data_IF_802465300192
#
_entry.id   IF_802465300192
#
_cell.length_a   1.000
_cell.length_b   1.000
_cell.length_c   1.000
_cell.angle_alpha   90.00
_cell.angle_beta   90.00
_cell.angle_gamma   90.00
#
_symmetry.space_group_name_H-M   'P 1'
#
loop_
_entity.id
_entity.type
_entity.pdbx_description
1 polymer ?
#
# COMPACT_ATOMS: atom_id res chain seq x y z
N UNK A 1 -10.60 -0.85 -0.21
CA UNK A 1 -10.61 -1.58 -1.06
C UNK A 1 -11.71 -1.49 -2.01
N UNK A 2 -11.93 -1.85 -3.29
CA UNK A 2 -12.87 -2.18 -4.18
C UNK A 2 -12.41 -3.00 -5.60
N UNK A 3 -13.37 -3.81 -6.02
CA UNK A 3 -12.92 -4.40 -6.81
C UNK A 3 -14.45 -4.97 -7.66
N UNK A 4 -14.14 -4.57 -8.92
CA UNK A 4 -15.42 -5.19 -10.13
C UNK A 4 -14.66 -6.03 -11.11
N UNK A 5 -15.21 -7.18 -11.63
CA UNK A 5 -14.49 -8.07 -12.55
C UNK A 5 -16.04 -7.36 -13.99
N UNK A 6 -14.77 -7.58 -15.13
CA UNK A 6 -15.74 -7.42 -16.44
C UNK A 6 -15.35 -8.62 -17.08
N UNK A 7 -16.10 -8.81 -18.50
CA UNK A 7 -15.64 -9.81 -19.58
C UNK A 7 -15.06 -9.25 -20.51
N UNK A 8 -14.62 -10.68 -21.15
CA UNK A 8 -13.57 -10.32 -22.51
C UNK A 8 -14.06 -10.51 -23.76
N UNK A 9 -13.72 -9.52 -24.73
CA UNK A 9 -14.00 -9.73 -26.21
C UNK A 9 -13.08 -8.77 -27.22
N UNK A 10 -12.95 -9.79 -28.15
CA UNK A 10 -11.95 -9.09 -29.67
C UNK A 10 -10.79 -8.66 -29.70
N UNK A 11 -9.96 -9.18 -30.87
CA UNK A 11 -8.68 -9.22 -31.41
C UNK A 11 -8.62 -8.73 -33.04
N UNK A 12 -7.68 -8.57 -33.96
CA UNK A 12 -6.68 -8.38 -33.95
C UNK A 12 -6.34 -7.25 -34.64
N UNK A 13 -5.01 -6.60 -34.89
CA UNK A 13 -3.81 -6.31 -35.73
C UNK A 13 -2.92 -5.35 -35.41
N UNK A 14 -1.66 -5.30 -36.22
CA UNK A 14 -0.35 -4.21 -36.43
C UNK A 14 -0.07 -4.72 -38.24
N UNK A 15 1.42 -3.91 -38.12
CA UNK A 15 2.60 -3.15 -37.63
C UNK A 15 2.97 -1.68 -38.42
N UNK A 16 3.68 -1.30 -38.40
CA UNK A 16 5.45 -1.83 -38.21
C UNK A 16 6.36 -0.33 -38.15
N UNK A 17 8.10 -0.43 -37.97
CA UNK A 17 8.75 0.05 -37.99
C UNK A 17 9.30 1.43 -38.09
N UNK A 18 10.06 1.83 -37.69
CA UNK A 18 10.73 3.29 -37.70
C UNK A 18 12.69 3.89 -37.50
N UNK A 19 13.05 2.80 -36.74
CA UNK A 19 14.68 3.07 -36.86
C UNK A 19 15.48 4.10 -36.16
N UNK A 20 16.63 3.94 -35.55
CA UNK A 20 18.02 4.29 -35.09
C UNK A 20 18.02 5.99 -34.67
N UNK A 21 18.79 5.58 -33.46
CA UNK A 21 20.29 6.24 -33.56
C UNK A 21 20.78 7.82 -33.20
N UNK A 22 21.79 8.38 -32.29
CA UNK A 22 23.25 7.66 -31.77
C UNK A 22 23.74 8.48 -30.70
N UNK A 23 24.12 8.26 -30.03
CA UNK A 23 25.45 8.97 -29.08
C UNK A 23 24.99 10.29 -28.28
N UNK A 24 25.88 10.77 -27.44
CA UNK A 24 26.89 10.61 -26.34
C UNK A 24 27.52 11.14 -25.82
N UNK A 25 28.22 11.43 -24.47
CA UNK A 25 28.89 12.27 -23.74
C UNK A 25 28.13 13.01 -22.44
N UNK A 26 28.40 12.87 -21.07
CA UNK A 26 29.73 12.29 -20.41
C UNK A 26 30.71 13.54 -19.48
N UNK A 27 31.30 13.61 -18.81
CA UNK A 27 31.73 14.60 -17.76
C UNK A 27 30.92 15.58 -16.84
N UNK A 28 31.17 15.67 -15.77
CA UNK A 28 32.06 14.66 -15.00
C UNK A 28 32.32 16.54 -13.72
N UNK A 29 32.79 16.15 -12.72
CA UNK A 29 32.58 16.80 -11.86
C UNK A 29 33.90 17.10 -10.77
N UNK A 30 34.46 18.10 -9.98
CA UNK A 30 35.33 18.04 -9.03
C UNK A 30 34.57 18.09 -7.68
N UNK A 31 34.86 17.28 -6.75
CA UNK A 31 34.92 17.70 -4.99
C UNK A 31 36.34 18.56 -4.94
N UNK A 32 36.35 19.55 -3.83
CA UNK A 32 36.79 19.93 -2.85
C UNK A 32 36.78 19.28 -1.15
N UNK A 33 37.28 19.07 -0.63
CA UNK A 33 37.82 18.18 0.90
C UNK A 33 37.52 19.02 2.33
N UNK A 34 36.84 19.03 3.55
CA UNK A 34 37.44 19.73 4.51
C UNK A 34 38.95 19.24 4.91
N UNK A 35 38.82 20.13 6.49
CA UNK A 35 39.78 19.88 7.95
C UNK A 35 39.55 20.57 8.85
N UNK A 36 39.80 20.37 10.08
CA UNK A 36 38.64 20.69 10.90
C UNK A 36 39.58 21.42 12.27
N UNK A 37 38.85 22.07 12.84
CA UNK A 37 39.59 22.67 14.44
C UNK A 37 38.40 22.01 15.22
N UNK A 38 38.90 21.48 16.62
CA UNK A 38 38.05 21.37 18.26
C UNK A 38 38.58 22.29 19.34
N UNK A 39 37.23 22.43 19.87
CA UNK A 39 37.06 23.32 21.16
C UNK A 39 35.78 22.44 21.48
N UNK A 40 35.87 22.79 22.88
CA UNK A 40 34.25 21.97 23.64
C UNK A 40 33.86 22.20 24.62
N UNK A 41 33.08 22.15 25.52
CA UNK A 41 31.83 22.64 25.94
C UNK A 41 30.60 22.92 25.60
N UNK A 42 29.49 22.04 25.83
CA UNK A 42 28.20 21.68 25.24
C UNK A 42 27.26 20.38 25.75
N UNK A 43 27.36 20.16 26.96
CA UNK A 43 26.59 18.99 27.29
C UNK A 43 24.76 19.35 27.07
N UNK A 44 24.23 19.99 26.03
CA UNK A 44 22.90 20.17 25.62
C UNK A 44 22.98 19.73 24.10
N UNK A 45 24.12 18.89 23.43
CA UNK A 45 23.55 18.06 22.76
C UNK A 45 22.29 16.99 22.81
N UNK A 46 21.11 17.30 23.03
CA UNK A 46 19.98 16.56 23.13
C UNK A 46 20.14 15.38 21.77
N UNK A 47 20.13 14.24 21.57
CA UNK A 47 20.14 13.73 20.22
C UNK A 47 18.32 13.29 19.98
N UNK A 48 18.39 14.66 19.32
CA UNK A 48 16.90 14.66 18.37
C UNK A 48 17.02 13.47 17.23
N UNK A 49 17.90 12.09 17.32
CA UNK A 49 17.43 11.40 16.98
C UNK A 49 15.84 11.60 16.14
N UNK A 50 15.03 11.58 15.72
CA UNK A 50 13.99 12.44 15.49
C UNK A 50 13.32 10.82 15.61
N UNK A 51 12.91 10.16 16.75
CA UNK A 51 12.39 8.68 17.27
C UNK A 51 11.48 8.25 15.88
N UNK A 52 12.08 7.34 15.27
CA UNK A 52 11.14 7.40 14.02
C UNK A 52 9.61 7.13 14.17
N UNK A 53 8.59 7.27 13.73
CA UNK A 53 7.19 7.16 14.51
C UNK A 53 6.18 6.10 13.28
N UNK A 54 5.48 5.32 13.95
CA UNK A 54 4.29 5.00 13.22
C UNK A 54 3.26 5.33 13.52
N UNK A 55 2.36 5.43 11.88
CA UNK A 55 0.58 5.36 12.52
C UNK A 55 0.48 4.03 11.73
N UNK A 56 -0.80 3.91 12.75
CA UNK A 56 -1.57 2.46 12.28
C UNK A 56 -2.86 2.49 12.75
N UNK A 57 -3.54 1.40 12.37
CA UNK A 57 -5.35 1.50 12.37
C UNK A 57 -5.54 0.42 13.96
N UNK A 58 -6.23 0.62 14.58
CA UNK A 58 -7.24 0.44 15.47
C UNK A 58 -8.25 0.47 15.70
N UNK A 59 -9.41 -0.49 15.42
CA UNK A 59 -10.81 -0.60 16.10
C UNK A 59 -11.43 0.42 15.40
N UNK A 60 -11.01 0.72 14.02
CA UNK A 60 -11.59 2.38 13.30
C UNK A 60 -10.86 3.37 13.50
N UNK A 61 -10.36 3.12 14.45
CA UNK A 61 -9.37 4.47 14.68
C UNK A 61 -7.95 5.07 14.00
N UNK A 62 -7.15 5.78 13.91
CA UNK A 62 -6.48 6.16 13.02
C UNK A 62 -4.94 6.22 14.33
N UNK A 63 -4.49 5.22 15.17
CA UNK A 63 -3.24 5.72 16.03
C UNK A 63 -1.85 5.88 15.59
N UNK A 64 -0.95 6.60 16.45
CA UNK A 64 0.58 7.48 16.62
C UNK A 64 1.45 6.50 17.72
N UNK A 65 2.23 6.02 17.39
CA UNK A 65 3.44 5.60 18.37
C UNK A 65 5.09 5.71 18.20
N UNK A 66 5.73 6.25 18.97
CA UNK A 66 6.71 5.94 18.74
C UNK A 66 7.59 4.93 18.59
N UNK A 67 8.65 4.50 17.77
CA UNK A 67 9.78 3.54 17.16
C UNK A 67 9.83 2.66 19.03
N UNK A 68 10.00 3.36 20.09
CA UNK A 68 10.48 2.38 21.17
C UNK A 68 9.14 2.08 21.77
N UNK A 69 7.60 2.20 21.39
CA UNK A 69 6.86 2.39 22.02
C UNK A 69 5.67 2.93 23.06
N UNK A 70 6.49 4.01 23.12
CA UNK A 70 5.97 5.19 24.22
C UNK A 70 5.18 6.15 22.90
N UNK A 71 4.39 7.00 24.05
CA UNK A 71 3.61 7.59 22.98
C UNK A 71 2.45 7.37 21.96
N UNK A 72 1.86 6.17 22.92
CA UNK A 72 0.85 5.69 21.82
C UNK A 72 -0.53 7.02 22.09
N UNK A 73 -1.19 7.33 21.03
CA UNK A 73 -2.17 8.15 21.22
C UNK A 73 -3.19 8.20 19.65
N UNK A 74 -4.37 8.12 20.16
CA UNK A 74 -5.04 8.05 18.60
C UNK A 74 -5.73 9.46 18.27
N UNK A 75 -5.46 9.71 17.42
CA UNK A 75 -6.55 10.81 16.56
C UNK A 75 -7.71 11.13 16.43
N UNK A 76 -7.84 12.02 17.60
CA UNK A 76 -9.64 12.66 17.56
C UNK A 76 -9.86 13.91 16.83
N UNK A 77 -10.63 14.26 15.87
CA UNK A 77 -11.10 15.43 15.28
C UNK A 77 -12.39 16.02 15.42
N UNK A 78 -12.86 17.15 16.32
CA UNK A 78 -14.08 17.31 16.74
C UNK A 78 -14.36 18.62 15.26
N UNK A 79 -15.18 17.78 14.65
CA UNK A 79 -15.36 18.44 13.26
C UNK A 79 -16.48 18.14 12.67
N UNK A 80 -17.59 18.80 13.32
CA UNK A 80 -19.54 18.83 12.87
C UNK A 80 -19.27 17.74 11.19
N UNK A 81 -19.86 17.08 11.59
CA UNK A 81 -20.34 16.33 10.24
C UNK A 81 -19.59 15.26 10.36
N UNK A 82 -18.00 14.93 9.90
CA UNK A 82 -17.36 13.94 10.02
C UNK A 82 -17.44 12.79 10.60
N UNK A 83 -17.98 11.62 10.19
CA UNK A 83 -18.28 10.42 11.11
C UNK A 83 -17.08 9.49 11.29
N UNK A 84 -16.05 9.46 10.57
CA UNK A 84 -14.68 8.52 10.23
C UNK A 84 -13.33 9.18 9.42
N UNK A 85 -12.51 8.91 9.66
CA UNK A 85 -11.07 9.14 9.89
C UNK A 85 -10.08 8.45 9.40
N UNK A 86 -9.17 8.47 8.14
CA UNK A 86 -8.13 7.36 7.49
C UNK A 86 -6.65 8.38 7.45
N UNK A 87 -6.05 7.64 7.60
CA UNK A 87 -4.23 8.60 7.32
C UNK A 87 -4.22 7.99 6.41
N UNK A 88 -3.55 8.90 4.99
CA UNK A 88 -3.50 8.46 3.67
C UNK A 88 -1.75 8.48 3.73
N UNK A 89 -1.06 9.40 2.57
CA UNK A 89 0.26 9.64 2.88
C UNK A 89 0.78 10.74 3.62
N UNK A 90 1.62 10.48 4.08
CA UNK A 90 2.75 11.45 5.05
C UNK A 90 3.70 12.10 4.08
N UNK A 91 3.66 13.55 4.09
CA UNK A 91 4.41 14.43 3.44
C UNK A 91 5.92 14.24 3.67
N UNK A 92 6.87 14.34 2.36
CA UNK A 92 8.42 14.32 3.20
C UNK A 92 9.20 14.82 4.02
N UNK A 93 8.47 15.91 5.33
CA UNK A 93 8.92 16.07 6.34
C UNK A 93 8.73 15.51 7.19
N UNK A 94 7.89 14.33 7.23
CA UNK A 94 7.63 13.52 8.41
C UNK A 94 6.64 14.27 9.52
N UNK A 95 6.15 15.42 8.94
CA UNK A 95 5.47 16.43 9.85
C UNK A 95 3.98 16.15 9.80
N UNK A 96 3.47 16.48 8.56
CA UNK A 96 2.53 16.50 7.86
C UNK A 96 2.04 15.25 7.30
N UNK A 97 0.37 14.92 7.71
CA UNK A 97 -0.10 13.92 6.99
C UNK A 97 -1.25 14.29 6.26
N UNK A 98 -1.72 13.60 5.47
CA UNK A 98 -2.94 13.75 4.39
C UNK A 98 -3.83 12.99 5.09
N UNK A 99 -5.09 13.66 5.59
CA UNK A 99 -6.31 12.94 6.44
C UNK A 99 -7.56 12.66 4.84
N UNK A 100 -8.30 11.49 5.03
CA UNK A 100 -9.19 11.51 4.57
C UNK A 100 -10.68 10.98 5.94
N UNK A 101 -11.87 12.20 5.84
CA UNK A 101 -12.60 12.21 6.65
C UNK A 101 -13.75 11.31 5.52
N UNK A 102 -15.56 10.90 6.31
CA UNK A 102 -16.50 10.84 5.22
C UNK A 102 -17.18 11.17 6.36
N UNK A 103 -18.53 11.96 5.71
CA UNK A 103 -19.77 11.84 6.55
C UNK A 103 -20.49 10.89 6.66
N UNK A 104 -21.46 11.05 7.76
CA UNK A 104 -22.77 10.09 8.24
C UNK A 104 -23.33 9.65 6.71
N UNK A 105 -23.14 7.98 6.53
CA UNK A 105 -24.34 7.68 5.86
C UNK A 105 -25.96 8.18 5.38
N UNK A 106 -25.88 9.24 4.43
CA UNK A 106 -26.86 9.76 3.54
C UNK A 106 -27.91 8.91 4.10
N UNK A 107 -28.08 7.88 3.34
CA UNK A 107 -28.81 6.96 2.59
C UNK A 107 -29.74 6.03 3.28
N UNK A 108 -29.49 5.79 4.30
CA UNK A 108 -30.39 5.09 5.61
C UNK A 108 -30.06 3.52 5.80
N UNK A 109 -30.53 2.73 6.39
CA UNK A 109 -30.53 1.87 6.73
C UNK A 109 -30.77 0.41 5.59
N UNK A 110 -30.18 -0.48 5.89
CA UNK A 110 -30.14 -1.49 4.76
C UNK A 110 -30.00 -1.04 3.44
N UNK A 111 -29.80 -0.47 2.72
CA UNK A 111 -29.68 0.70 1.35
C UNK A 111 -28.18 -0.65 0.78
N UNK A 112 -28.28 -0.07 -0.42
CA UNK A 112 -26.97 -1.37 -1.30
C UNK A 112 -25.63 -0.31 -0.81
N UNK A 113 -24.58 -1.14 -0.74
CA UNK A 113 -23.06 -0.59 -0.12
C UNK A 113 -22.81 -0.07 -1.66
N UNK A 114 -22.63 -0.44 -2.80
CA UNK A 114 -21.95 -0.51 -4.21
C UNK A 114 -22.63 1.00 -4.39
N UNK A 115 -23.88 1.09 -4.23
CA UNK A 115 -24.99 2.35 -5.02
C UNK A 115 -24.77 3.89 -4.37
N UNK A 116 -24.49 3.79 -2.99
CA UNK A 116 -24.70 4.55 -2.23
C UNK A 116 -23.28 5.04 -1.45
N UNK A 117 -22.32 4.39 -1.38
CA UNK A 117 -21.33 4.69 -0.42
C UNK A 117 -20.46 5.73 -1.56
N UNK A 118 -20.41 5.50 -2.74
CA UNK A 118 -19.82 6.47 -3.42
C UNK A 118 -20.74 7.88 -3.62
N UNK A 119 -21.80 8.06 -3.02
CA UNK A 119 -22.94 9.15 -2.99
C UNK A 119 -22.08 9.99 -1.67
N UNK A 120 -21.80 9.47 -0.42
CA UNK A 120 -21.50 9.93 0.60
C UNK A 120 -20.28 10.75 0.57
N UNK A 121 -21.02 12.30 0.75
CA UNK A 121 -19.37 13.23 0.84
C UNK A 121 -17.84 12.72 1.74
N UNK A 122 -16.96 13.07 0.85
CA UNK A 122 -15.48 12.68 1.77
C UNK A 122 -15.05 14.25 1.46
N UNK A 123 -13.76 14.67 2.32
CA UNK A 123 -13.23 15.22 2.44
C UNK A 123 -11.63 15.14 3.04
N UNK A 124 -10.87 15.53 2.00
CA UNK A 124 -9.32 15.46 2.34
C UNK A 124 -8.84 17.08 3.21
N UNK A 125 -7.67 16.48 4.03
CA UNK A 125 -6.99 17.71 4.74
C UNK A 125 -5.81 17.00 5.19
N UNK A 126 -4.94 18.49 5.08
CA UNK A 126 -3.77 18.51 5.58
C UNK A 126 -3.56 18.15 7.33
N UNK A 127 -3.28 17.65 8.37
CA UNK A 127 -2.94 17.55 9.82
C UNK A 127 -1.02 17.70 9.91
N UNK A 128 -1.26 18.55 10.97
CA UNK A 128 0.00 19.04 11.28
C UNK A 128 0.85 18.47 12.61
N UNK A 129 1.25 17.25 12.72
CA UNK A 129 1.84 16.85 13.98
C UNK A 129 2.05 16.99 15.09
N UNK A 130 2.89 18.50 14.93
CA UNK A 130 3.69 19.27 15.81
C UNK A 130 2.42 20.52 16.24
N UNK A 131 1.85 21.21 14.97
CA UNK A 131 1.16 22.26 15.75
C UNK A 131 -0.20 22.00 15.59
N UNK A 132 -0.85 20.60 15.44
CA UNK A 132 -2.46 19.44 15.84
C UNK A 132 -3.22 20.55 14.82
N UNK A 133 -2.67 21.21 13.55
CA UNK A 133 -3.76 22.22 12.92
C UNK A 133 -4.07 21.45 11.63
N UNK A 134 -5.26 21.67 11.52
CA UNK A 134 -6.33 20.36 10.63
C UNK A 134 -6.73 21.82 9.51
N UNK A 135 -6.37 21.41 8.55
CA UNK A 135 -7.36 22.41 7.27
C UNK A 135 -7.29 21.99 6.23
N UNK A 136 -8.58 21.53 5.63
CA UNK A 136 -9.35 21.04 4.55
C UNK A 136 -8.36 21.52 2.92
N UNK A 137 -8.27 20.79 2.19
CA UNK A 137 -7.87 20.84 0.97
C UNK A 137 -8.65 19.88 -0.29
N UNK A 138 -8.66 20.52 -1.18
CA UNK A 138 -9.31 19.87 -2.80
C UNK A 138 -10.35 20.81 -2.57
N UNK A 139 -10.41 22.14 -2.52
CA UNK A 139 -12.03 22.87 -1.60
C UNK A 139 -12.66 23.09 -2.83
N UNK A 140 -11.74 23.83 -3.74
CA UNK A 140 -12.18 25.02 -4.32
C UNK A 140 -12.98 24.06 -6.10
N UNK A 141 -12.39 23.57 -6.69
CA UNK A 141 -13.50 23.00 -7.77
C UNK A 141 -13.99 20.98 -7.42
N UNK A 142 -14.89 20.98 -6.41
CA UNK A 142 -14.98 19.83 -6.29
C UNK A 142 -15.76 19.13 -7.07
N UNK A 143 -14.51 17.99 -7.25
CA UNK A 143 -15.11 17.01 -8.42
C UNK A 143 -16.43 16.06 -8.42
N UNK A 144 -16.39 15.74 -7.31
CA UNK A 144 -17.54 14.92 -6.71
C UNK A 144 -18.26 14.85 -5.48
N UNK A 145 -18.97 14.03 -4.95
CA UNK A 145 -19.26 14.24 -3.73
C UNK A 145 -18.38 13.22 -3.05
N UNK A 146 -17.82 11.84 -3.42
CA UNK A 146 -16.54 10.97 -2.81
C UNK A 146 -15.29 11.44 -3.76
N UNK A 147 -14.65 11.80 -2.97
CA UNK A 147 -13.39 12.24 -3.52
C UNK A 147 -12.12 11.78 -2.56
N UNK A 148 -11.06 10.82 -2.57
CA UNK A 148 -10.36 10.08 -1.60
C UNK A 148 -8.70 10.55 -2.18
N UNK A 149 -8.22 10.45 -1.62
CA UNK A 149 -6.64 10.67 -1.46
C UNK A 149 -5.97 8.92 -1.98
N UNK A 150 -5.43 9.09 -3.18
CA UNK A 150 -4.85 7.82 -3.83
C UNK A 150 -3.16 8.09 -3.78
N UNK A 151 -2.31 9.19 -4.40
CA UNK A 151 -1.31 9.67 -3.84
C UNK A 151 -0.44 10.57 -3.92
N UNK A 152 0.24 11.19 -3.15
CA UNK A 152 0.72 12.42 -3.10
C UNK A 152 2.31 12.73 -4.08
N UNK A 153 2.03 13.37 -4.81
CA UNK A 153 3.14 13.59 -6.29
C UNK A 153 4.06 14.45 -6.05
N UNK A 154 3.72 16.02 -4.97
CA UNK A 154 4.64 17.12 -4.69
C UNK A 154 3.87 17.52 -3.65
N UNK A 155 4.28 18.70 -2.97
CA UNK A 155 4.05 19.90 -2.15
C UNK A 155 2.60 20.59 -2.25
N UNK A 156 2.45 20.75 -3.38
CA UNK A 156 1.02 21.14 -3.94
C UNK A 156 0.46 20.14 -4.95
N UNK A 157 0.30 19.09 -4.88
CA UNK A 157 0.03 18.07 -5.82
C UNK A 157 -0.62 16.69 -5.52
N UNK A 158 -1.56 16.52 -6.08
CA UNK A 158 -2.24 14.96 -5.32
C UNK A 158 -2.99 14.57 -6.37
N UNK A 159 -2.61 13.15 -6.53
CA UNK A 159 -3.63 12.22 -7.23
C UNK A 159 -4.86 11.56 -6.11
N UNK A 160 -6.24 11.76 -6.79
CA UNK A 160 -7.08 11.93 -5.94
C UNK A 160 -8.12 10.57 -7.00
N UNK A 161 -8.34 9.53 -6.41
CA UNK A 161 -9.68 8.59 -6.67
C UNK A 161 -10.73 9.22 -6.48
N UNK A 162 -11.46 9.37 -7.53
CA UNK A 162 -13.15 10.28 -8.08
C UNK A 162 -14.06 9.13 -8.80
N UNK A 163 -15.26 9.44 -7.63
CA UNK A 163 -16.22 8.06 -8.31
C UNK A 163 -17.20 9.12 -8.76
N UNK A 164 -17.67 8.91 -10.17
CA UNK A 164 -18.81 9.22 -10.76
C UNK A 164 -19.83 8.89 -11.48
N UNK A 165 -20.96 8.32 -11.49
CA UNK A 165 -21.73 7.82 -12.29
C UNK A 165 -21.52 6.45 -12.23
N UNK A 166 -21.00 5.92 -11.01
CA UNK A 166 -20.53 4.24 -10.54
C UNK A 166 -19.27 4.47 -11.57
N UNK A 167 -18.44 4.92 -12.01
CA UNK A 167 -17.25 5.09 -12.64
C UNK A 167 -16.25 5.69 -12.13
N UNK A 168 -15.37 5.05 -11.25
CA UNK A 168 -13.68 5.40 -10.42
C UNK A 168 -13.03 5.54 -11.83
N UNK A 169 -12.29 6.61 -11.39
CA UNK A 169 -11.19 7.50 -12.29
C UNK A 169 -10.08 8.29 -11.07
N UNK A 170 -8.67 8.29 -11.56
CA UNK A 170 -7.81 8.53 -11.05
C UNK A 170 -7.71 10.55 -10.97
N UNK A 171 -7.98 11.50 -10.94
CA UNK A 171 -7.65 12.81 -11.31
C UNK A 171 -6.37 13.55 -10.49
N UNK A 172 -5.78 14.16 -11.04
CA UNK A 172 -4.12 14.71 -10.86
C UNK A 172 -5.24 16.14 -10.57
N UNK A 173 -4.74 16.87 -9.17
CA UNK A 173 -5.18 18.11 -8.56
C UNK A 173 -4.34 18.60 -7.75
N UNK A 174 -4.61 20.30 -7.35
CA UNK A 174 -3.37 21.00 -6.72
C UNK A 174 -4.54 20.68 -5.17
N UNK A 175 -3.21 21.43 -4.39
CA UNK A 175 -3.89 20.93 -3.07
C UNK A 175 -5.06 22.18 -2.72
N UNK A 176 -5.53 22.90 -3.21
CA UNK A 176 -6.42 24.01 -3.01
C UNK A 176 -7.75 23.66 -4.20
N UNK A 177 -7.86 22.38 -4.72
CA UNK A 177 -8.96 22.34 -5.85
C UNK A 177 -8.68 22.41 -7.25
N UNK A 178 -7.84 23.19 -7.27
CA UNK A 178 -7.53 23.82 -9.03
C UNK A 178 -7.06 22.68 -9.50
N UNK A 179 -6.57 23.08 -10.82
CA UNK A 179 -6.21 22.75 -12.32
C UNK A 179 -6.49 21.05 -11.90
N UNK A 180 -7.66 20.62 -11.84
CA UNK A 180 -7.96 19.14 -11.76
C UNK A 180 -7.81 18.79 -13.22
N UNK A 181 -6.96 17.56 -13.63
CA UNK A 181 -6.89 16.99 -14.77
C UNK A 181 -7.12 15.47 -14.52
N UNK A 182 -7.83 14.73 -15.57
CA UNK A 182 -7.63 13.49 -15.87
C UNK A 182 -6.21 12.62 -15.75
N UNK A 183 -5.75 11.81 -14.67
CA UNK A 183 -4.66 11.09 -14.73
C UNK A 183 -5.39 9.52 -15.48
N UNK A 184 -6.55 9.30 -14.91
CA UNK A 184 -7.24 8.34 -15.87
C UNK A 184 -8.08 8.42 -16.81
N UNK A 185 -8.40 7.87 -17.77
CA UNK A 185 -9.15 8.08 -18.51
C UNK A 185 -10.78 7.12 -17.73
N UNK A 186 -11.91 7.59 -18.49
CA UNK A 186 -13.37 6.68 -18.10
C UNK A 186 -13.48 5.67 -18.89
N UNK A 187 -13.65 4.21 -17.77
CA UNK A 187 -13.83 3.15 -18.79
C UNK A 187 -13.62 1.75 -19.02
N UNK A 188 -11.88 3.11 -18.95
CA UNK A 188 -10.46 1.66 -18.76
C UNK A 188 -9.82 0.72 -17.46
N UNK A 189 -11.28 0.70 -16.91
CA UNK A 189 -11.18 0.17 -15.69
C UNK A 189 -11.01 0.89 -14.10
N UNK A 190 -10.94 0.44 -13.25
CA UNK A 190 -10.71 0.54 -12.04
C UNK A 190 -9.83 1.19 -11.48
N UNK A 191 -8.52 2.09 -11.47
CA UNK A 191 -7.13 2.13 -10.95
C UNK A 191 -6.72 2.57 -9.42
N UNK A 192 -6.11 2.01 -9.08
CA UNK A 192 -5.66 1.60 -7.45
C UNK A 192 -4.64 1.02 -7.18
N UNK A 193 -3.72 0.88 -6.27
CA UNK A 193 -2.25 0.96 -5.84
C UNK A 193 -1.26 1.36 -5.99
N UNK A 194 -1.71 2.90 -6.15
CA UNK A 194 -0.60 3.46 -6.96
C UNK A 194 0.88 4.11 -6.09
N UNK A 195 1.81 3.92 -6.89
CA UNK A 195 3.19 4.51 -6.46
C UNK A 195 3.88 5.12 -7.16
N UNK A 196 4.44 5.79 -6.26
CA UNK A 196 5.91 6.97 -6.51
C UNK A 196 6.98 6.74 -7.38
N UNK A 197 7.34 7.25 -8.42
CA UNK A 197 9.23 6.52 -8.36
C UNK A 197 10.04 7.48 -7.92
N UNK A 198 11.35 7.10 -6.86
CA UNK A 198 12.21 8.04 -6.35
C UNK A 198 12.49 9.23 -6.84
N UNK A 199 12.38 9.25 -7.92
CA UNK A 199 12.83 10.62 -8.69
C UNK A 199 11.00 11.56 -9.03
N UNK A 200 10.06 11.00 -8.61
CA UNK A 200 9.05 11.88 -8.57
C UNK A 200 8.48 11.98 -10.30
N UNK A 201 8.96 11.54 -11.10
CA UNK A 201 8.31 11.92 -12.52
C UNK A 201 7.12 10.39 -13.14
N UNK A 202 7.38 9.75 -12.36
CA UNK A 202 6.42 8.38 -12.74
C UNK A 202 6.29 7.85 -11.61
N UNK A 203 4.71 7.16 -12.29
CA UNK A 203 3.66 6.10 -11.49
C UNK A 203 3.60 5.05 -11.37
N UNK A 204 3.27 4.09 -11.05
CA UNK A 204 2.97 2.68 -11.14
C UNK A 204 1.55 2.45 -10.50
N UNK A 205 0.99 1.67 -11.14
CA UNK A 205 -0.17 1.40 -10.80
C UNK A 205 -1.23 0.04 -11.23
N UNK A 206 -2.37 -0.57 -10.52
CA UNK A 206 -2.71 -1.62 -11.22
C UNK A 206 -4.17 -0.57 -11.46
N UNK A 207 -4.55 -1.79 -12.67
CA UNK A 207 -5.97 -1.45 -13.10
C UNK A 207 -6.62 -2.42 -13.24
N UNK A 208 -7.62 -2.65 -13.10
CA UNK A 208 -8.15 -3.92 -12.91
C UNK A 208 -10.01 -3.18 -13.56
N UNK A 209 -10.29 -3.89 -14.75
CA UNK A 209 -11.45 -4.19 -15.83
C UNK A 209 -11.29 -5.52 -16.61
N UNK A 210 -12.11 -4.60 -17.69
CA UNK A 210 -12.77 -6.20 -18.75
C UNK A 210 -11.63 -6.95 -19.37
N UNK A 211 -10.05 -6.37 -19.59
CA UNK A 211 -8.77 -6.75 -19.80
C UNK A 211 -8.46 -7.62 -18.51
N UNK A 212 -9.20 -8.36 -17.48
CA UNK A 212 -8.75 -7.94 -16.19
C UNK A 212 -7.30 -7.63 -15.04
N UNK A 213 -7.03 -8.15 -14.22
CA UNK A 213 -6.22 -6.93 -13.73
C UNK A 213 -4.23 -6.58 -14.41
N UNK A 214 -4.18 -5.50 -14.66
CA UNK A 214 -2.83 -5.34 -15.08
C UNK A 214 -2.68 -4.11 -14.29
N UNK A 215 -0.68 -4.16 -14.12
CA UNK A 215 0.41 -3.36 -13.88
C UNK A 215 0.30 -2.61 -14.80
N UNK A 216 0.65 -1.03 -14.42
CA UNK A 216 1.24 -0.29 -15.46
C UNK A 216 2.08 0.87 -15.10
N UNK A 217 2.72 1.43 -15.80
CA UNK A 217 3.37 2.95 -15.26
C UNK A 217 3.22 4.01 -15.90
N UNK A 218 3.43 5.20 -15.51
CA UNK A 218 2.82 6.77 -16.74
C UNK A 218 3.79 7.36 -15.93
N UNK A 219 3.98 8.99 -16.29
CA UNK A 219 4.56 9.62 -15.93
C UNK A 219 3.38 10.39 -15.06
N UNK A 220 3.56 11.17 -13.96
CA UNK A 220 2.59 11.64 -12.83
C UNK A 220 1.74 12.47 -13.56
N UNK A 221 1.89 12.77 -14.63
CA UNK A 221 0.19 13.23 -15.67
C UNK A 221 -0.61 12.70 -15.83
N UNK A 222 -0.07 11.37 -16.62
CA UNK A 222 -0.80 9.71 -16.70
C UNK A 222 -0.94 9.75 -18.55
N UNK A 223 0.43 10.69 -18.76
CA UNK A 223 1.01 10.21 -20.17
C UNK A 223 2.19 9.25 -20.06
N UNK A 224 2.95 9.22 -21.36
CA UNK A 224 4.25 7.91 -21.76
C UNK A 224 3.61 6.64 -20.83
N UNK A 225 2.72 5.84 -21.08
CA UNK A 225 2.26 4.72 -20.63
C UNK A 225 2.77 3.48 -21.01
N UNK A 226 3.33 2.66 -20.04
CA UNK A 226 3.45 1.21 -20.23
C UNK A 226 3.14 0.05 -19.67
N UNK A 227 2.65 -0.56 -20.33
CA UNK A 227 1.93 -1.86 -19.61
C UNK A 227 3.24 -2.77 -19.13
N UNK A 228 3.03 -3.00 -17.55
CA UNK A 228 4.48 -3.97 -16.98
C UNK A 228 3.65 -5.63 -17.36
N UNK A 229 2.61 -5.70 -17.18
CA UNK A 229 2.44 -6.90 -16.59
C UNK A 229 0.36 -7.13 -17.48
N UNK A 230 0.38 -8.00 -17.75
CA UNK A 230 -1.09 -8.79 -18.18
C UNK A 230 -1.07 -9.79 -18.45
N UNK A 231 -2.40 -10.56 -18.05
CA UNK A 231 -2.85 -12.03 -18.49
C UNK A 231 -4.39 -12.57 -17.90
N UNK A 232 -5.07 -13.01 -18.61
CA UNK A 232 -6.31 -13.16 -18.51
C UNK A 232 -6.96 -14.08 -17.97
N UNK A 233 -6.04 -14.51 -16.90
CA UNK A 233 -5.97 -15.71 -15.89
C UNK A 233 -5.20 -15.55 -15.08
N UNK A 234 -4.75 -14.06 -14.50
CA UNK A 234 -4.15 -13.54 -13.45
C UNK A 234 -4.54 -12.17 -13.18
N UNK A 235 -4.07 -12.25 -11.51
CA UNK A 235 -4.23 -10.88 -10.84
C UNK A 235 -3.13 -10.17 -10.85
N UNK A 236 -2.29 -9.33 -11.46
CA UNK A 236 -1.32 -8.77 -11.07
C UNK A 236 -1.73 -7.22 -10.51
N UNK A 237 -1.44 -7.02 -9.23
CA UNK A 237 -1.91 -6.54 -8.11
C UNK A 237 -0.28 -5.59 -7.10
N UNK A 238 -0.43 -4.28 -6.93
CA UNK A 238 0.56 -3.95 -5.55
C UNK A 238 1.36 -3.05 -5.38
N UNK A 239 1.42 -2.05 -6.59
CA UNK A 239 2.52 -1.35 -7.02
C UNK A 239 3.65 -1.06 -6.06
N UNK A 240 5.24 -1.41 -6.14
CA UNK A 240 6.29 -0.18 -5.23
C UNK A 240 7.61 -0.31 -6.35
N UNK A 241 7.83 0.56 -6.22
CA UNK A 241 9.06 0.98 -7.38
C UNK A 241 10.25 0.85 -6.21
N UNK A 242 11.78 0.40 -6.97
CA UNK A 242 13.12 0.18 -6.73
C UNK A 242 13.63 1.55 -6.20
N UNK A 243 14.74 1.67 -5.36
CA UNK A 243 14.86 2.73 -4.88
C UNK A 243 16.05 3.25 -6.05
N UNK A 244 16.42 2.63 -7.23
CA UNK A 244 17.11 2.87 -8.34
C UNK A 244 15.88 3.19 -9.75
N UNK A 245 14.56 3.37 -8.96
CA UNK A 245 13.18 4.00 -10.52
C UNK A 245 13.49 2.70 -11.19
N UNK A 246 14.29 1.68 -11.57
CA UNK A 246 14.14 0.99 -12.52
C UNK A 246 13.42 -0.01 -12.98
N UNK A 247 12.82 -0.74 -11.44
CA UNK A 247 11.86 -1.73 -11.35
C UNK A 247 10.61 -0.95 -10.68
N UNK A 248 9.68 -2.08 -10.97
CA UNK A 248 8.10 -2.20 -9.98
C UNK A 248 8.17 -3.34 -9.51
N UNK A 249 7.96 -3.73 -8.17
CA UNK A 249 7.40 -4.95 -7.55
C UNK A 249 5.93 -4.71 -7.64
N UNK A 250 5.41 -6.30 -7.81
CA UNK A 250 3.43 -6.13 -7.77
C UNK A 250 3.63 -7.77 -7.42
N UNK A 251 2.38 -8.19 -6.84
CA UNK A 251 2.01 -10.09 -7.44
C UNK A 251 1.81 -10.10 -8.23
N UNK A 252 1.50 -11.83 -8.72
CA UNK A 252 0.86 -12.40 -9.43
C UNK A 252 0.29 -13.46 -8.98
N UNK A 253 -1.16 -13.20 -8.70
CA UNK A 253 -2.28 -14.05 -8.14
C UNK A 253 -3.30 -14.81 -9.49
N UNK A 254 -2.71 -16.26 -8.97
CA UNK A 254 -3.36 -17.18 -10.24
C UNK A 254 -5.11 -17.94 -9.52
N UNK A 255 -5.93 -17.06 -9.80
CA UNK A 255 -7.02 -16.88 -8.98
C UNK A 255 -8.06 -18.42 -9.82
N UNK A 256 -7.48 -18.46 -10.89
CA UNK A 256 -8.11 -19.91 -11.07
C UNK A 256 -7.77 -21.41 -10.70
N UNK A 257 -6.81 -20.96 -10.02
CA UNK A 257 -5.99 -21.96 -9.47
C UNK A 257 -6.50 -21.72 -7.88
N UNK A 258 -5.92 -20.14 -7.33
CA UNK A 258 -6.86 -19.76 -5.93
C UNK A 258 -8.02 -18.97 -6.25
N UNK A 259 -8.85 -19.36 -6.10
CA UNK A 259 -10.22 -18.72 -6.33
C UNK A 259 -10.53 -18.08 -4.40
N UNK A 260 -9.89 -18.32 -3.75
CA UNK A 260 -9.89 -17.55 -2.24
C UNK A 260 -8.71 -15.96 -2.80
N UNK A 261 -8.05 -15.67 -3.63
CA UNK A 261 -6.84 -15.29 -3.66
C UNK A 261 -5.82 -15.46 -2.59
N UNK A 262 -5.76 -16.29 -1.66
CA UNK A 262 -4.89 -16.82 -0.26
C UNK A 262 -3.67 -15.84 -0.90
N UNK A 263 -2.89 -16.24 -1.73
CA UNK A 263 -1.84 -16.82 -2.08
C UNK A 263 -1.58 -16.43 -3.52
N UNK A 264 0.23 -15.69 -3.47
CA UNK A 264 -0.06 -14.60 -5.00
C UNK A 264 1.69 -15.44 -4.83
N UNK A 265 2.54 -15.22 -6.12
CA UNK A 265 3.38 -15.22 -6.52
C UNK A 265 4.38 -13.63 -6.36
N UNK A 266 5.46 -12.95 -6.16
CA UNK A 266 6.06 -12.08 -6.28
C UNK A 266 6.80 -11.85 -7.95
N UNK A 267 6.82 -10.76 -8.45
CA UNK A 267 7.23 -10.13 -9.71
C UNK A 267 7.62 -9.28 -9.73
N UNK A 268 8.79 -8.61 -10.90
CA UNK A 268 8.75 -7.44 -11.07
C UNK A 268 8.97 -6.93 -12.32
N UNK A 269 8.80 -5.92 -12.50
CA UNK A 269 8.59 -5.30 -14.15
C UNK A 269 9.64 -4.10 -13.92
N UNK A 270 10.12 -3.99 -15.61
CA UNK A 270 11.03 -2.99 -15.93
C UNK A 270 10.00 -1.15 -15.80
N UNK A 271 10.41 -0.76 -15.31
CA UNK A 271 9.71 0.60 -15.79
C UNK A 271 9.21 0.74 -17.04
N UNK A 272 10.14 0.83 -18.27
CA UNK A 272 10.03 0.76 -18.95
C UNK A 272 9.32 -0.26 -19.94
N UNK A 273 8.92 -1.09 -19.09
CA UNK A 273 8.55 -2.34 -19.80
C UNK A 273 8.97 -3.31 -20.68
N UNK A 274 10.63 -2.81 -20.73
CA UNK A 274 11.43 -4.21 -21.60
C UNK A 274 11.97 -5.20 -20.94
N UNK A 275 11.38 -5.57 -19.67
CA UNK A 275 11.60 -6.78 -19.05
C UNK A 275 10.35 -7.17 -17.65
N UNK A 276 10.22 -8.07 -18.24
CA UNK A 276 9.02 -9.36 -16.38
C UNK A 276 9.95 -9.90 -16.15
N UNK A 277 9.80 -10.62 -14.45
CA UNK A 277 10.80 -11.66 -14.12
C UNK A 277 9.39 -12.17 -13.12
N UNK A 278 8.77 -13.33 -13.16
CA UNK A 278 8.90 -13.92 -11.97
C UNK A 278 9.40 -13.96 -10.72
N UNK A 279 9.56 -13.89 -9.57
CA UNK A 279 11.29 -13.81 -8.62
C UNK A 279 10.74 -15.35 -7.72
N UNK A 280 9.21 -15.83 -7.48
CA UNK A 280 9.04 -16.89 -6.70
C UNK A 280 7.67 -17.47 -7.30
N UNK A 281 7.83 -18.99 -7.33
CA UNK A 281 6.73 -19.68 -7.80
C UNK A 281 6.02 -20.47 -6.99
N UNK A 282 4.81 -21.11 -7.13
CA UNK A 282 4.01 -21.92 -6.18
C UNK A 282 2.62 -20.87 -5.45
N UNK A 283 2.84 -20.09 -6.03
CA UNK A 283 1.75 -18.60 -4.92
C UNK A 283 2.60 -18.74 -3.58
N UNK A 284 4.08 -18.61 -3.25
CA UNK A 284 4.70 -18.43 -2.12
C UNK A 284 4.11 -17.29 -1.34
N UNK A 285 3.73 -16.20 -1.67
CA UNK A 285 3.23 -15.23 -0.73
C UNK A 285 1.53 -15.17 -0.17
N UNK A 286 1.59 -14.38 0.68
CA UNK A 286 0.38 -14.42 1.65
C UNK A 286 -0.20 -13.33 0.71
N UNK A 287 -1.17 -13.24 0.00
CA UNK A 287 -1.99 -12.29 -0.63
C UNK A 287 -3.38 -11.56 -0.09
N UNK A 288 -4.60 -12.12 -0.32
CA UNK A 288 -5.73 -11.61 0.87
C UNK A 288 -5.48 -12.01 2.22
N UNK A 289 -5.17 -11.70 2.98
CA UNK A 289 -5.12 -11.90 4.28
C UNK A 289 -6.52 -11.34 4.46
N UNK A 290 -6.97 -12.66 5.74
CA UNK A 290 -8.16 -12.58 6.22
C UNK A 290 -8.18 -13.06 7.38
N UNK A 291 -7.60 -12.57 8.84
CA UNK A 291 -7.94 -13.16 10.02
C UNK A 291 -8.38 -12.38 11.09
N UNK A 292 -7.96 -12.82 12.86
CA UNK A 292 -9.03 -12.77 13.54
C UNK A 292 -9.45 -13.73 13.84
N UNK A 293 -10.80 -13.57 14.23
CA UNK A 293 -11.99 -14.75 14.78
C UNK A 293 -13.32 -13.60 14.43
N UNK A 294 -14.29 -14.17 14.45
CA UNK A 294 -15.63 -13.04 14.01
C UNK A 294 -15.92 -11.93 14.64
N UNK A 295 -15.41 -11.81 15.83
CA UNK A 295 -15.81 -10.37 16.52
C UNK A 295 -14.25 -9.33 16.36
N UNK A 296 -12.93 -10.08 15.74
CA UNK A 296 -11.65 -8.87 15.55
C UNK A 296 -11.22 -9.26 14.01
N UNK A 297 -12.58 -10.21 13.09
CA UNK A 297 -12.61 -10.40 11.56
C UNK A 297 -11.30 -9.04 11.23
N UNK A 298 -10.42 -9.08 10.43
CA UNK A 298 -9.43 -7.82 9.53
C UNK A 298 -9.32 -8.70 7.91
N UNK A 299 -9.10 -8.13 7.40
CA UNK A 299 -8.97 -7.87 5.91
C UNK A 299 -8.13 -6.98 5.07
N UNK A 300 -7.72 -7.61 4.17
CA UNK A 300 -6.95 -7.28 2.76
C UNK A 300 -5.62 -7.48 2.29
N UNK A 301 -5.22 -6.78 1.00
CA UNK A 301 -3.93 -7.39 -0.04
C UNK A 301 -2.94 -6.92 0.99
N UNK A 302 -2.12 -7.90 1.45
CA UNK A 302 -0.76 -7.94 0.96
C UNK A 302 0.18 -7.54 0.24
N UNK A 303 0.98 -6.68 0.01
CA UNK A 303 1.71 -6.02 -0.97
C UNK A 303 3.47 -6.14 -0.40
N UNK A 304 4.23 -6.54 -1.61
CA UNK A 304 5.73 -6.53 -1.47
C UNK A 304 5.98 -5.13 -1.94
N UNK A 305 7.51 -4.75 -0.93
CA UNK A 305 8.03 -3.64 -1.06
C UNK A 305 9.32 -3.45 -1.26
N UNK A 306 9.78 -2.45 -1.85
CA UNK A 306 11.27 -2.53 -1.82
C UNK A 306 11.79 -2.17 -0.51
N UNK A 307 12.82 -2.38 -0.07
CA UNK A 307 14.05 -2.37 0.84
C UNK A 307 14.77 -0.66 0.08
N UNK A 308 15.33 0.36 1.22
CA UNK A 308 16.20 0.85 0.54
C UNK A 308 17.30 0.14 0.25
N UNK A 309 18.15 -1.24 0.60
CA UNK A 309 19.18 -1.90 0.01
C UNK A 309 18.67 -2.47 -1.31
N UNK A 310 17.92 -2.51 -1.82
CA UNK A 310 17.50 -3.16 -3.31
C UNK A 310 17.19 -4.35 -3.40
N UNK A 311 16.78 -4.74 -1.87
CA UNK A 311 15.79 -6.14 -1.35
C UNK A 311 14.38 -5.97 -1.98
N UNK A 312 13.34 -6.66 -1.94
CA UNK A 312 12.28 -7.24 -1.47
C UNK A 312 11.70 -7.63 -0.10
N UNK A 313 10.87 -7.07 0.61
CA UNK A 313 10.41 -7.49 2.00
C UNK A 313 8.71 -8.11 1.46
N UNK A 314 8.44 -9.20 1.53
CA UNK A 314 6.95 -10.09 1.51
C UNK A 314 7.05 -10.64 2.20
N UNK A 315 5.55 -11.23 2.74
CA UNK A 315 5.15 -12.19 3.80
C UNK A 315 4.90 -13.67 2.97
N UNK A 316 6.24 -14.38 3.34
CA UNK A 316 5.80 -15.60 2.49
C UNK A 316 5.29 -17.04 3.33
N UNK A 317 4.26 -17.81 2.70
CA UNK A 317 3.89 -18.77 3.26
C UNK A 317 4.69 -19.79 3.63
N UNK A 318 4.38 -20.30 5.09
CA UNK A 318 5.53 -21.49 5.47
C UNK A 318 4.88 -23.02 4.70
N UNK A 319 5.60 -23.67 4.57
CA UNK A 319 4.86 -25.04 4.07
C UNK A 319 4.13 -25.56 4.37
N UNK A 320 2.74 -25.96 3.70
CA UNK A 320 1.39 -27.38 4.10
C UNK A 320 0.65 -25.69 4.77
N UNK A 321 0.85 -24.85 4.49
CA UNK A 321 -0.26 -23.93 5.57
C UNK A 321 -1.41 -23.40 4.81
N UNK A 322 -2.42 -23.18 5.81
CA UNK A 322 -3.80 -23.36 5.45
C UNK A 322 -4.69 -21.77 6.53
N UNK A 323 -5.26 -21.08 5.63
CA UNK A 323 -5.98 -19.97 6.40
C UNK A 323 -6.69 -20.07 7.05
N UNK A 324 -7.00 -19.63 8.36
CA UNK A 324 -8.40 -19.95 9.49
C UNK A 324 -9.81 -19.30 8.73
N UNK A 325 -9.82 -18.66 7.30
CA UNK A 325 -10.84 -17.98 6.82
C UNK A 325 -11.22 -18.58 5.74
N UNK A 326 -11.86 -19.79 5.05
CA UNK A 326 -11.82 -20.32 3.77
C UNK A 326 -12.94 -20.17 2.96
N UNK A 327 -12.68 -19.54 2.25
CA UNK A 327 -13.32 -19.03 0.91
C UNK A 327 -14.30 -20.04 0.28
N UNK A 328 -15.50 -19.98 0.13
CA UNK A 328 -16.74 -21.28 -0.48
C UNK A 328 -17.11 -20.66 -1.62
N UNK A 329 -16.39 -21.12 -2.91
CA UNK A 329 -16.53 -21.07 -4.41
C UNK A 329 -18.42 -21.44 -5.18
N UNK A 330 -19.13 -22.10 -3.85
CA UNK A 330 -19.94 -22.97 -4.19
C UNK A 330 -21.17 -21.81 -3.76
N UNK A 331 -21.27 -20.66 -2.82
CA UNK A 331 -21.95 -19.79 -2.35
C UNK A 331 -22.06 -18.48 -3.43
N UNK A 332 -23.29 -17.96 -3.26
CA UNK A 332 -23.47 -16.48 -4.06
C UNK A 332 -22.56 -15.25 -3.66
N UNK A 333 -21.98 -14.27 -3.98
CA UNK A 333 -21.31 -13.14 -3.37
C UNK A 333 -22.09 -12.24 -2.52
N UNK A 334 -22.00 -12.48 -1.18
CA UNK A 334 -23.25 -11.85 -0.24
C UNK A 334 -22.86 -10.82 0.64
N UNK A 335 -21.74 -11.34 0.89
CA UNK A 335 -20.35 -10.07 1.54
C UNK A 335 -19.02 -10.82 1.06
N UNK A 336 -18.73 -9.58 0.78
CA UNK A 336 -17.16 -9.52 -0.55
C UNK A 336 -16.26 -9.65 -0.14
N UNK A 337 -16.14 -11.22 0.38
CA UNK A 337 -15.13 -12.03 0.70
C UNK A 337 -15.45 -13.63 0.66
N UNK A 338 -16.60 -14.05 0.96
CA UNK A 338 -17.40 -15.16 0.72
C UNK A 338 -16.49 -15.64 1.64
N UNK A 339 -16.24 -16.17 2.45
CA UNK A 339 -15.49 -16.98 3.73
C UNK A 339 -15.93 -17.55 4.75
N UNK A 340 -15.76 -19.10 5.36
CA UNK A 340 -16.22 -19.23 6.58
C UNK A 340 -15.18 -19.02 7.56
N UNK A 341 -15.02 -19.01 8.80
CA UNK A 341 -14.31 -18.91 9.80
C UNK A 341 -14.39 -20.80 10.21
N UNK A 342 -13.26 -21.31 9.90
CA UNK A 342 -12.68 -22.62 10.49
C UNK A 342 -11.06 -22.76 10.91
N UNK A 343 -11.45 -22.42 12.29
CA UNK A 343 -9.73 -21.93 13.02
C UNK A 343 -9.49 -23.57 13.05
N UNK A 344 -10.07 -24.20 13.56
CA UNK A 344 -9.35 -26.00 13.68
C UNK A 344 -8.76 -26.78 12.24
N UNK A 345 -9.38 -25.93 11.13
CA UNK A 345 -8.49 -26.33 9.89
C UNK A 345 -7.20 -25.59 9.13
N UNK A 346 -7.25 -24.77 10.16
CA UNK A 346 -5.97 -23.49 10.02
C UNK A 346 -4.87 -24.25 10.45
N UNK A 347 -3.25 -24.03 9.57
CA UNK A 347 -1.82 -24.64 10.02
C UNK A 347 -0.90 -24.17 9.16
N UNK A 348 0.07 -24.11 10.13
CA UNK A 348 1.28 -23.65 9.65
C UNK A 348 1.53 -22.02 9.68
N UNK A 349 1.29 -21.18 8.76
CA UNK A 349 2.00 -19.92 8.78
C UNK A 349 2.33 -19.23 7.89
N UNK A 350 2.70 -17.62 8.25
CA UNK A 350 3.39 -16.68 6.80
C UNK A 350 4.50 -16.04 7.78
N UNK A 351 5.85 -15.68 7.11
CA UNK A 351 6.72 -14.93 8.24
C UNK A 351 7.12 -14.00 7.07
N UNK A 352 8.24 -13.03 7.77
CA UNK A 352 8.62 -11.49 6.91
C UNK A 352 10.02 -12.70 6.19
N UNK A 353 9.75 -12.26 5.02
CA UNK A 353 11.13 -12.79 3.87
C UNK A 353 11.68 -11.48 3.64
N UNK A 354 12.85 -11.46 3.41
CA UNK A 354 13.69 -10.36 2.33
C UNK A 354 13.86 -11.30 0.89
N UNK A 355 13.75 -10.87 0.34
CA UNK A 355 14.18 -11.66 -1.44
C UNK A 355 15.13 -10.43 -2.40
N UNK A 356 16.69 -11.25 -2.83
CA UNK A 356 17.44 -10.12 -3.35
C UNK A 356 16.55 -10.59 -4.93
N UNK A 357 16.49 -9.41 -5.46
CA UNK A 357 15.85 -9.97 -7.09
C UNK A 357 17.21 -9.92 -8.19
N UNK A 358 18.33 -9.75 -7.32
CA UNK A 358 19.75 -10.17 -8.27
C UNK A 358 19.45 -11.81 -8.95
N UNK A 359 19.71 -12.53 -7.93
CA UNK A 359 19.90 -13.83 -7.63
C UNK A 359 19.38 -14.78 -7.22
N UNK A 360 17.79 -14.34 -6.64
CA UNK A 360 16.54 -15.23 -5.95
C UNK A 360 16.69 -15.07 -4.93
N UNK A 361 17.81 -15.44 -3.93
CA UNK A 361 18.17 -15.24 -2.21
C UNK A 361 16.91 -15.12 -1.63
N UNK A 362 16.34 -15.72 -1.05
CA UNK A 362 15.26 -15.72 -0.24
C UNK A 362 16.03 -15.84 1.53
N UNK A 363 16.04 -14.68 2.47
CA UNK A 363 16.44 -14.75 3.62
C UNK A 363 14.67 -14.80 4.83
N UNK A 364 14.82 -16.02 5.38
CA UNK A 364 13.65 -15.71 6.32
C UNK A 364 14.29 -13.92 7.63
N UNK A 365 13.64 -13.20 8.02
CA UNK A 365 13.56 -11.93 9.17
C UNK A 365 12.48 -12.45 9.82
N UNK A 366 11.92 -12.98 10.37
CA UNK A 366 10.65 -13.36 11.33
C UNK A 366 10.42 -14.99 11.30
N UNK A 367 10.94 -15.84 12.50
CA UNK A 367 10.25 -16.97 13.10
C UNK A 367 8.78 -16.76 13.41
N UNK A 368 7.47 -16.83 13.05
CA UNK A 368 6.61 -16.38 14.31
C UNK A 368 6.11 -17.60 15.19
N UNK A 369 6.83 -19.06 14.99
CA UNK A 369 6.36 -19.99 15.09
C UNK A 369 4.86 -20.79 14.29
N UNK A 370 4.42 -22.12 15.00
CA UNK A 370 3.06 -22.77 14.43
C UNK A 370 2.44 -21.88 14.35
N UNK A 371 1.20 -21.89 13.50
CA UNK A 371 -0.23 -21.31 13.61
C UNK A 371 -0.54 -19.51 13.57
N UNK A 372 1.16 -18.90 13.22
CA UNK A 372 0.88 -17.94 13.61
C UNK A 372 1.71 -17.13 12.52
N UNK A 373 1.00 -15.45 12.22
CA UNK A 373 0.99 -14.98 10.58
C UNK A 373 1.86 -13.65 11.19
N UNK A 374 2.84 -13.61 10.67
CA UNK A 374 3.16 -11.92 10.08
C UNK A 374 3.00 -11.66 9.06
N UNK A 375 2.86 -10.32 8.46
CA UNK A 375 2.40 -9.88 7.62
C UNK A 375 2.40 -8.20 7.38
N UNK A 376 2.26 -7.24 6.63
CA UNK A 376 2.44 -5.80 6.67
C UNK A 376 3.80 -5.23 7.00
N UNK A 377 4.68 -5.73 6.20
CA UNK A 377 6.11 -5.03 6.79
C UNK A 377 6.29 -4.12 6.38
N UNK A 378 6.95 -2.74 6.43
CA UNK A 378 7.70 -2.14 6.59
C UNK A 378 8.89 -1.49 7.33
N UNK A 379 9.37 -1.26 6.18
CA UNK A 379 10.91 -0.69 6.83
C UNK A 379 11.22 0.36 7.13
N UNK A 380 11.96 1.17 8.23
CA UNK A 380 12.18 2.71 8.13
C UNK A 380 12.86 3.21 7.72
N UNK A 381 12.31 4.83 8.04
CA UNK A 381 13.14 5.81 6.93
C UNK A 381 14.64 5.76 6.94
N UNK A 382 15.51 5.15 7.82
CA UNK A 382 16.83 4.98 7.87
C UNK A 382 17.08 3.36 7.57
N UNK A 383 16.42 2.92 7.44
CA UNK A 383 16.37 1.26 7.14
C UNK A 383 17.53 0.37 8.15
N UNK A 384 16.94 0.73 9.53
CA UNK A 384 17.69 -0.05 10.78
C UNK A 384 16.52 -0.69 11.05
N UNK A 385 15.32 -0.35 11.16
CA UNK A 385 14.06 -1.28 11.78
C UNK A 385 12.98 -1.85 10.54
N UNK A 386 12.12 -2.67 11.19
CA UNK A 386 10.65 -3.63 10.72
C UNK A 386 10.01 -3.26 11.10
N UNK A 387 9.11 -3.04 11.05
CA UNK A 387 7.62 -2.46 11.49
C UNK A 387 6.60 -4.01 10.87
N UNK A 388 6.11 -5.02 11.60
CA UNK A 388 4.70 -6.14 10.58
C UNK A 388 3.93 -6.17 12.20
N UNK A 389 2.74 -6.37 11.41
CA UNK A 389 1.30 -7.04 11.69
C UNK A 389 1.82 -8.57 12.35
N UNK A 390 1.70 -9.21 13.77
CA UNK A 390 1.88 -10.50 14.10
C UNK A 390 0.02 -10.88 14.55
N UNK A 391 -0.66 -11.77 13.81
CA UNK A 391 -1.56 -12.39 14.87
C UNK A 391 -1.30 -14.08 14.88
N UNK A 392 -1.89 -14.48 15.94
CA UNK A 392 -2.13 -16.15 16.28
C UNK A 392 -3.45 -16.42 15.52
N UNK A 393 -3.45 -17.59 14.81
CA UNK A 393 -4.48 -18.11 14.44
C UNK A 393 -5.69 -17.74 15.42
N UNK A 394 -6.53 -16.98 15.05
CA UNK A 394 -8.30 -16.65 15.36
C UNK A 394 -8.16 -15.88 16.79
N UNK A 395 -6.76 -15.02 16.51
CA UNK A 395 -6.74 -13.83 17.43
C UNK A 395 -6.73 -12.72 16.44
N UNK A 396 -6.77 -11.26 17.38
CA UNK A 396 -6.02 -9.95 16.25
C UNK A 396 -5.04 -9.68 16.46
N UNK A 397 -4.69 -8.89 15.74
CA UNK A 397 -2.70 -8.97 15.16
C UNK A 397 -2.89 -7.70 16.04
N UNK A 398 -1.12 -7.63 16.22
CA UNK A 398 -0.53 -7.07 17.36
C UNK A 398 0.98 -6.32 16.29
N UNK A 399 1.17 -5.06 16.55
CA UNK A 399 2.56 -4.39 16.20
C UNK A 399 4.12 -4.65 16.70
N UNK A 400 4.50 -5.48 15.95
CA UNK A 400 5.94 -5.42 16.10
C UNK A 400 6.76 -4.65 15.52
N UNK A 401 7.82 -4.42 15.98
CA UNK A 401 9.05 -4.24 15.42
C UNK A 401 10.50 -5.40 15.60
N UNK A 402 10.89 -5.29 14.51
CA UNK A 402 12.42 -5.90 14.42
C UNK A 402 13.94 -5.49 14.37
N UNK A 403 14.99 -5.72 14.21
CA UNK A 403 15.77 -4.94 13.36
C UNK A 403 15.87 -5.30 11.87
N UNK A 404 16.58 -4.41 11.18
CA UNK A 404 16.01 -4.91 9.80
C UNK A 404 17.28 -6.17 9.19
N UNK A 405 17.70 -6.43 10.13
CA UNK A 405 18.34 -8.86 9.66
C UNK A 405 17.04 -9.15 10.41
N UNK A 406 15.98 -9.12 11.36
CA UNK A 406 14.87 -9.59 12.13
C UNK A 406 15.76 -9.59 13.30
N UNK A 407 16.70 -8.93 13.94
CA UNK A 407 16.87 -9.13 15.20
C UNK A 407 15.93 -8.31 16.68
N UNK A 408 16.20 -9.01 17.33
CA UNK A 408 15.29 -8.16 18.59
C UNK A 408 13.94 -8.07 18.40
N UNK A 409 12.85 -8.66 17.78
CA UNK A 409 11.69 -8.51 17.42
C UNK A 409 10.81 -8.49 19.01
N UNK A 410 10.33 -7.21 19.23
CA UNK A 410 9.43 -6.77 20.04
C UNK A 410 7.86 -5.92 20.01
N UNK A 411 6.59 -6.86 20.65
CA UNK A 411 5.86 -6.02 20.50
C UNK A 411 5.88 -4.57 21.09
N UNK A 412 5.45 -3.71 20.11
CA UNK A 412 4.99 -2.46 20.29
C UNK A 412 3.54 -1.87 20.92
N UNK A 413 2.51 -2.50 20.78
CA UNK A 413 1.03 -2.25 20.84
C UNK A 413 0.13 -3.59 20.53
N UNK A 414 -1.21 -3.77 21.02
CA UNK A 414 -2.17 -4.13 20.21
C UNK A 414 -3.12 -3.55 20.61
N UNK A 415 -3.29 -2.34 20.16
CA UNK A 415 -4.36 -1.54 19.51
C UNK A 415 -5.25 -1.21 21.04
N UNK A 416 -6.29 -0.95 20.79
CA UNK A 416 -7.57 -1.00 21.59
C UNK A 416 -8.20 -1.46 22.07
N UNK A 417 -7.97 -1.74 23.44
CA UNK A 417 -8.99 -2.69 24.28
C UNK A 417 -8.00 -3.81 24.06
N UNK A 418 -6.85 -3.97 23.28
CA UNK A 418 -6.33 -5.28 23.04
C UNK A 418 -7.02 -6.12 21.51
N UNK A 419 -8.09 -5.16 21.04
CA UNK A 419 -8.85 -6.02 19.82
C UNK A 419 -8.50 -5.43 18.48
N UNK A 420 -6.38 -4.93 18.41
CA UNK A 420 -5.57 -5.25 17.05
C UNK A 420 -5.39 -4.51 16.88
N UNK A 421 -4.29 -4.50 15.62
CA UNK A 421 -3.64 -3.21 15.13
C UNK A 421 -3.35 -3.66 13.56
N UNK A 422 -3.37 -2.82 12.70
CA UNK A 422 -3.73 -3.22 11.00
C UNK A 422 -2.74 -1.81 10.49
N UNK A 423 -2.24 -1.97 9.23
CA UNK A 423 -1.74 -0.86 8.57
C UNK A 423 -0.56 -0.35 9.06
N UNK A 424 0.45 -0.54 9.81
CA UNK A 424 1.43 0.15 9.94
C UNK A 424 2.27 0.95 8.79
N UNK A 425 2.49 2.06 9.08
CA UNK A 425 3.56 2.82 8.20
C UNK A 425 4.43 3.69 8.58
N UNK A 426 5.45 3.62 8.85
CA UNK A 426 6.71 4.89 9.03
C UNK A 426 6.09 6.35 8.58
N UNK A 427 6.54 7.17 9.22
CA UNK A 427 6.38 8.99 8.82
C UNK A 427 7.36 9.52 9.37
#
# INVERSE_FOLDING_TARGET
MMSCELHRDGRPSTPDLGRRRLLAGAGAWPLLAALPSRMGLGADGAEDVRRGRLVFTSRGKTGIVNADGTGVRYFEFDRPGQATWQVGAAFPDGRRLILLSMEPRRDGPGRSFEEYYTQTPTHIWIYDLETQSLREIVTKDRLAPFVTPALLIGEDRLLVQVVRNKVGQIFSVRLDGSHARPFTRAGEGLPYGLSLSPDRRRVAFHLAGPEGYQVWTSDVDGSNRVRLAAGADHLYFGTSWSPDGRWVVYVDCHYHADPGHDWADVCIGRADGSAHRVLTTGQSMWFAATYGDPKTRGGGSNVPAWTRAGSILFPRRLPGSRVPWEYQSNRPDLDHFNRDYKPDLARGGVEICRLDPSDGRITALSNPGPNTWDFRSSESPDARLIALCRAPTGGPPALWIMDSDGGHPRLITRGIDDLGVDHPRWI
#
